data_IF_749112866100
#
_entry.id   IF_749112866100
#
_cell.length_a   1.000
_cell.length_b   1.000
_cell.length_c   1.000
_cell.angle_alpha   90.00
_cell.angle_beta   90.00
_cell.angle_gamma   90.00
#
_symmetry.space_group_name_H-M   'P 1'
#
loop_
_entity.id
_entity.type
_entity.pdbx_description
1 polymer ?
#
# COMPACT_ATOMS: atom_id res chain seq x y z
N UNK A 1 -3.24 -18.92 -2.27
CA UNK A 1 -2.46 -17.94 -2.43
C UNK A 1 -2.20 -17.16 -3.76
N UNK A 2 -2.89 -18.32 -4.75
CA UNK A 2 -3.48 -17.44 -6.11
C UNK A 2 -4.37 -16.10 -5.82
N UNK A 3 -5.40 -16.41 -4.81
CA UNK A 3 -6.56 -15.50 -4.76
C UNK A 3 -6.02 -14.48 -3.74
N UNK A 4 -5.29 -14.52 -3.49
CA UNK A 4 -4.34 -13.51 -2.69
C UNK A 4 -4.19 -12.14 -3.48
N UNK A 5 -3.38 -12.98 -4.77
CA UNK A 5 -2.24 -12.58 -5.50
C UNK A 5 -3.47 -11.64 -6.64
N UNK A 6 -4.73 -12.46 -7.02
CA UNK A 6 -5.58 -11.46 -7.48
C UNK A 6 -6.53 -10.91 -7.14
N UNK A 7 -6.33 -10.54 -5.28
CA UNK A 7 -7.06 -9.42 -4.75
C UNK A 7 -6.23 -8.43 -4.88
N UNK A 8 -5.06 -8.88 -4.63
CA UNK A 8 -4.27 -7.34 -4.86
C UNK A 8 -3.77 -6.96 -5.98
N UNK A 9 -4.02 -7.62 -7.62
CA UNK A 9 -4.10 -6.86 -8.56
C UNK A 9 -5.43 -6.24 -9.11
N UNK A 10 -6.94 -7.02 -8.67
CA UNK A 10 -8.19 -6.43 -8.26
C UNK A 10 -8.02 -5.15 -7.68
N UNK A 11 -7.65 -5.50 -6.54
CA UNK A 11 -7.67 -3.97 -5.32
C UNK A 11 -7.07 -2.53 -6.44
N UNK A 12 -5.76 -2.79 -7.07
CA UNK A 12 -5.36 -1.59 -7.44
C UNK A 12 -6.00 -1.35 -8.85
N UNK A 13 -6.58 -2.41 -9.55
CA UNK A 13 -7.63 -2.31 -10.99
C UNK A 13 -8.40 -1.36 -10.60
N UNK A 14 -9.58 -1.61 -9.28
CA UNK A 14 -10.72 -0.98 -8.83
C UNK A 14 -10.60 0.32 -8.51
N UNK A 15 -9.30 0.76 -7.63
CA UNK A 15 -9.13 2.42 -7.07
C UNK A 15 -8.59 2.84 -8.73
N UNK A 16 -7.92 2.36 -9.18
CA UNK A 16 -7.72 2.83 -10.63
C UNK A 16 -8.20 3.17 -11.98
N UNK A 17 -9.99 2.46 -11.66
CA UNK A 17 -10.85 2.85 -12.04
C UNK A 17 -10.51 2.48 -13.63
N UNK A 18 -10.12 1.45 -14.33
CA UNK A 18 -9.82 1.10 -15.80
C UNK A 18 -8.45 1.86 -15.96
N UNK A 19 -8.01 2.95 -15.44
CA UNK A 19 -6.63 3.43 -15.69
C UNK A 19 -5.52 2.43 -15.78
N UNK A 20 -4.29 2.83 -16.17
CA UNK A 20 -2.98 1.86 -15.78
C UNK A 20 -2.46 2.49 -14.61
N UNK A 21 -2.82 3.87 -13.91
CA UNK A 21 -1.66 4.30 -12.87
C UNK A 21 -2.92 5.15 -11.87
N UNK A 22 -2.63 5.14 -10.53
CA UNK A 22 -3.61 5.56 -9.51
C UNK A 22 -2.70 7.35 -9.69
N UNK A 23 -4.12 7.60 -10.38
CA UNK A 23 -3.53 9.07 -9.36
C UNK A 23 -4.14 9.21 -7.87
N UNK A 24 -2.96 10.74 -7.24
CA UNK A 24 -2.87 10.53 -5.74
C UNK A 24 -4.20 10.82 -4.97
N UNK A 25 -5.14 11.12 -5.37
CA UNK A 25 -6.51 11.37 -4.89
C UNK A 25 -6.96 9.21 -4.55
N UNK A 26 -7.18 9.17 -5.98
CA UNK A 26 -7.19 7.53 -5.58
C UNK A 26 -5.99 6.56 -4.66
N UNK A 27 -5.11 6.83 -5.33
CA UNK A 27 -4.07 6.33 -3.87
C UNK A 27 -4.62 6.82 -2.36
N UNK A 28 -4.71 7.55 -2.34
CA UNK A 28 -5.10 7.67 -0.81
C UNK A 28 -6.11 7.45 -0.36
N UNK A 29 -6.97 7.08 -1.29
CA UNK A 29 -8.47 6.36 -0.51
C UNK A 29 -8.34 4.99 -0.74
N UNK A 30 -7.68 4.46 -1.15
CA UNK A 30 -6.64 2.77 -1.35
C UNK A 30 -6.13 2.91 -0.36
N UNK A 31 -5.08 3.37 0.17
CA UNK A 31 -4.68 3.53 1.35
C UNK A 31 -5.42 3.52 2.67
N UNK A 32 -6.08 4.19 2.88
CA UNK A 32 -6.96 4.03 3.84
C UNK A 32 -7.88 3.52 3.56
N UNK A 33 -8.78 2.74 3.09
CA UNK A 33 -9.61 1.75 2.60
C UNK A 33 -9.17 0.39 3.05
N UNK A 34 -8.10 0.19 2.44
CA UNK A 34 -7.51 -1.35 2.63
C UNK A 34 -6.36 -1.63 3.29
N UNK A 35 -5.36 -0.68 3.61
CA UNK A 35 -4.48 -1.05 4.31
C UNK A 35 -4.54 0.21 5.70
N UNK A 36 -5.61 0.93 5.90
CA UNK A 36 -5.97 1.36 7.67
C UNK A 36 -6.23 0.44 9.02
N UNK A 37 -6.26 -0.92 8.40
CA UNK A 37 -6.35 -1.99 9.88
C UNK A 37 -4.20 -1.99 10.01
N UNK A 38 -3.83 -1.72 8.94
CA UNK A 38 -2.45 -2.55 8.91
C UNK A 38 -1.25 -1.19 9.24
N UNK A 39 -1.65 -0.47 8.57
CA UNK A 39 -0.70 0.87 8.50
C UNK A 39 -1.21 2.00 9.71
N UNK A 40 -0.26 2.13 10.55
CA UNK A 40 -0.40 3.56 11.15
C UNK A 40 -0.74 4.44 10.09
N UNK A 41 -1.26 6.28 10.84
CA UNK A 41 -1.47 7.15 10.52
C UNK A 41 -2.17 7.11 8.67
N UNK A 42 -2.78 6.17 8.00
CA UNK A 42 -2.97 6.04 6.98
C UNK A 42 -4.57 7.00 7.59
N UNK A 43 -4.67 7.71 8.14
CA UNK A 43 -5.60 8.89 8.10
C UNK A 43 -4.89 10.41 7.62
N UNK A 44 -3.60 10.46 7.79
CA UNK A 44 -2.81 11.57 7.73
C UNK A 44 -2.88 11.86 6.11
N UNK A 45 -3.49 12.77 5.75
CA UNK A 45 -3.22 13.36 4.46
C UNK A 45 -1.80 13.57 3.96
N UNK A 46 -0.97 13.88 5.04
CA UNK A 46 -0.11 14.23 4.86
C UNK A 46 0.92 13.24 4.48
N UNK A 47 0.76 12.17 5.92
CA UNK A 47 2.06 11.01 5.41
C UNK A 47 1.43 10.07 4.32
N UNK A 48 0.07 10.04 3.51
CA UNK A 48 -0.03 9.47 2.81
C UNK A 48 0.65 10.20 1.34
N UNK A 49 0.36 11.23 1.19
CA UNK A 49 1.13 12.17 0.19
C UNK A 49 2.51 12.02 0.51
N UNK A 50 3.44 11.79 1.33
CA UNK A 50 4.95 11.54 1.52
C UNK A 50 5.01 10.10 0.88
N UNK A 51 4.18 9.57 1.32
CA UNK A 51 4.29 7.77 1.03
C UNK A 51 4.29 7.66 -0.58
N UNK A 52 3.47 8.43 -1.19
CA UNK A 52 2.97 8.50 -2.85
C UNK A 52 4.31 8.97 -3.49
N UNK A 53 4.84 9.56 -2.89
CA UNK A 53 6.21 10.69 -2.87
C UNK A 53 7.45 9.71 -2.92
N UNK A 54 7.50 8.99 -1.88
CA UNK A 54 8.46 7.86 -1.50
C UNK A 54 8.29 6.67 -2.98
N UNK A 55 7.36 6.28 -3.32
CA UNK A 55 6.94 5.29 -4.13
C UNK A 55 7.03 5.53 -5.86
N UNK A 56 6.74 6.89 -6.09
CA UNK A 56 6.47 8.17 -7.20
C UNK A 56 8.50 7.95 -8.09
N UNK A 57 8.68 6.50 -8.28
CA UNK A 57 10.00 7.16 -8.62
C UNK A 57 10.22 7.48 -10.25
N UNK A 58 9.26 6.99 -10.94
CA UNK A 58 9.67 7.87 -12.28
C UNK A 58 9.14 9.42 -12.07
N UNK A 59 8.69 9.96 -10.92
CA UNK A 59 7.93 11.01 -10.64
C UNK A 59 7.02 11.87 -11.31
N UNK A 60 5.92 10.86 -12.34
CA UNK A 60 5.45 11.20 -12.75
C UNK A 60 3.95 12.05 -12.01
N UNK A 61 4.00 11.69 -10.61
CA UNK A 61 2.62 12.50 -9.90
C UNK A 61 1.73 11.02 -9.71
N UNK A 62 1.69 9.96 -10.35
CA UNK A 62 1.46 9.05 -9.86
C UNK A 62 1.72 8.00 -9.33
N UNK A 63 1.06 6.36 -9.15
CA UNK A 63 1.70 5.19 -8.55
C UNK A 63 1.05 4.08 -9.93
N UNK A 64 1.76 3.62 -10.44
CA UNK A 64 1.50 2.43 -11.28
C UNK A 64 1.44 1.54 -10.42
N UNK A 65 1.04 0.46 -11.13
CA UNK A 65 1.03 -1.20 -10.64
C UNK A 65 2.50 -1.70 -9.98
N UNK A 66 3.87 -0.87 -10.29
CA UNK A 66 4.61 -1.44 -9.69
C UNK A 66 5.00 -1.07 -8.59
N UNK A 67 5.11 0.24 -8.49
CA UNK A 67 5.28 1.20 -7.10
C UNK A 67 4.24 0.91 -6.36
N UNK A 68 2.89 0.52 -6.60
CA UNK A 68 1.69 0.34 -5.66
C UNK A 68 2.61 -1.65 -5.23
N UNK A 69 3.12 -2.28 -5.95
CA UNK A 69 3.73 -3.75 -5.18
C UNK A 69 5.04 -3.22 -4.79
N UNK A 70 5.55 -2.16 -4.57
CA UNK A 70 6.70 -2.13 -3.63
C UNK A 70 6.06 -1.32 -2.50
N UNK A 71 5.01 -0.79 -2.27
CA UNK A 71 4.02 -0.19 -1.01
C UNK A 71 3.56 -1.59 -0.45
N UNK A 72 3.15 -2.50 -0.87
CA UNK A 72 2.80 -3.89 -0.75
C UNK A 72 3.53 -5.00 0.11
N UNK A 73 4.98 -4.77 -0.53
CA UNK A 73 5.94 -5.93 -0.12
C UNK A 73 6.63 -4.91 1.27
N UNK A 74 6.50 -3.68 1.57
CA UNK A 74 6.50 -3.36 2.67
C UNK A 74 5.86 -3.32 3.76
N UNK A 75 4.37 -2.63 3.36
CA UNK A 75 3.55 -3.71 4.53
C UNK A 75 3.43 -5.07 4.36
N UNK A 76 3.61 -5.85 3.49
CA UNK A 76 3.85 -7.58 4.34
C UNK A 76 5.25 -7.66 4.88
N UNK A 77 6.13 -7.02 4.63
CA UNK A 77 7.58 -7.24 5.40
C UNK A 77 7.06 -6.64 7.05
N UNK A 78 6.29 -5.46 7.55
CA UNK A 78 6.35 -5.03 8.65
C UNK A 78 4.92 -6.07 9.04
N UNK A 79 4.07 -6.31 8.36
CA UNK A 79 3.40 -7.28 9.44
C UNK A 79 4.05 -8.67 9.27
N UNK A 80 4.64 -9.32 8.74
CA UNK A 80 5.35 -10.52 8.80
C UNK A 80 6.74 -10.09 10.28
N UNK A 81 7.48 -8.86 9.93
CA UNK A 81 8.03 -8.86 11.68
C UNK A 81 7.32 -8.68 12.56
N UNK A 82 5.95 -7.93 12.39
CA UNK A 82 5.05 -7.75 13.37
C UNK A 82 4.71 -9.71 14.28
N UNK A 83 4.80 -9.97 13.23
CA UNK A 83 4.08 -11.65 13.72
C UNK A 83 5.16 -12.39 14.24
N UNK A 84 5.79 -12.38 13.44
CA UNK A 84 7.31 -12.93 13.81
C UNK A 84 7.93 -12.18 15.07
N UNK A 85 7.94 -11.32 15.60
CA UNK A 85 8.69 -10.49 16.28
C UNK A 85 7.77 -10.71 17.91
N UNK A 86 6.63 -10.81 17.64
CA UNK A 86 5.47 -11.64 19.12
C UNK A 86 6.01 -12.10 19.89
N UNK A 87 6.94 -12.87 19.98
CA UNK A 87 7.51 -14.50 20.80
C UNK A 87 8.96 -14.11 20.95
N UNK A 88 9.14 -13.06 21.22
CA UNK A 88 11.14 -12.61 21.73
C UNK A 88 10.77 -12.08 23.19
N UNK A 89 10.06 -11.54 23.54
CA UNK A 89 10.17 -10.51 24.65
C UNK A 89 8.93 -10.96 25.80
N UNK A 90 9.19 -12.63 26.23
CA UNK A 90 8.65 -12.94 27.84
C UNK A 90 10.10 -13.11 28.28
N UNK A 91 10.93 -12.47 29.38
CA UNK A 91 11.40 -13.05 30.05
C UNK A 91 11.73 -11.85 31.30
#
# INVERSE_FOLDING_TARGET
>A
MESAIQTVVTTFLSSARGRENLDGKSFQKLVKKQLGGIMEDTNSSSAIKEMQRGLDENSDGKVSFQEYLTLIGYVANSLSQSKCGSNADTS
#
